data_IF_281042123380
#
_entry.id   IF_281042123380
#
_cell.length_a   1.000
_cell.length_b   1.000
_cell.length_c   1.000
_cell.angle_alpha   90.00
_cell.angle_beta   90.00
_cell.angle_gamma   90.00
#
_symmetry.space_group_name_H-M   'P 1'
#
loop_
_entity.id
_entity.type
_entity.pdbx_description
1 polymer ?
#
# COMPACT_ATOMS: atom_id res chain seq x y z
N UNK A 1 10.28 -1.45 9.26
CA UNK A 1 10.76 -2.47 9.24
C UNK A 1 12.93 -1.73 9.26
N UNK A 2 13.08 -1.84 10.44
CA UNK A 2 14.62 -1.28 10.72
C UNK A 2 15.71 -2.36 10.10
N UNK A 3 15.40 -3.65 10.27
CA UNK A 3 16.41 -4.86 10.00
C UNK A 3 16.58 -5.03 8.84
N UNK A 4 15.48 -4.66 7.86
CA UNK A 4 15.99 -5.16 6.66
C UNK A 4 17.26 -4.47 5.77
N UNK A 5 17.12 -3.11 5.80
CA UNK A 5 18.38 -2.49 4.71
C UNK A 5 19.34 -3.54 5.08
N UNK A 6 20.08 -3.96 6.29
CA UNK A 6 21.24 -4.13 6.65
C UNK A 6 21.40 -5.44 6.57
N UNK A 7 19.95 -6.10 6.68
CA UNK A 7 20.21 -8.08 6.39
C UNK A 7 20.37 -7.59 4.50
N UNK A 8 19.67 -7.25 3.78
CA UNK A 8 19.56 -7.42 2.59
C UNK A 8 21.42 -7.27 2.27
N UNK A 9 21.64 -6.55 2.75
CA UNK A 9 23.03 -5.54 1.93
C UNK A 9 24.27 -7.04 2.56
N UNK A 10 24.01 -7.24 3.85
CA UNK A 10 25.01 -8.30 3.82
C UNK A 10 25.20 -9.56 3.45
N UNK A 11 23.54 -9.80 2.99
CA UNK A 11 23.49 -11.06 2.58
C UNK A 11 23.93 -11.18 0.88
N UNK A 12 23.92 -9.68 0.07
CA UNK A 12 23.99 -9.45 -0.75
C UNK A 12 25.56 -9.75 -0.89
N UNK A 13 26.16 -9.25 -0.12
CA UNK A 13 27.66 -9.70 -0.19
C UNK A 13 27.98 -10.90 0.10
N UNK A 14 27.21 -12.26 0.05
CA UNK A 14 27.47 -13.58 0.59
C UNK A 14 27.57 -13.94 1.60
N UNK A 15 27.21 -12.93 2.67
CA UNK A 15 27.11 -13.51 4.15
C UNK A 15 25.87 -14.24 4.66
N UNK A 16 26.57 -15.29 5.78
CA UNK A 16 24.97 -15.74 6.45
C UNK A 16 24.70 -14.81 7.32
N UNK A 17 23.97 -14.49 7.33
CA UNK A 17 22.38 -13.56 8.05
C UNK A 17 21.73 -13.77 8.86
N UNK A 18 21.79 -13.71 10.34
CA UNK A 18 20.81 -14.25 11.14
C UNK A 18 19.92 -13.26 11.77
N UNK A 19 18.56 -13.02 11.36
CA UNK A 19 18.07 -12.19 12.49
C UNK A 19 17.08 -12.79 13.25
N UNK A 20 17.65 -12.53 14.64
CA UNK A 20 17.29 -12.87 15.70
C UNK A 20 16.30 -12.18 16.28
N UNK A 21 15.14 -13.03 17.06
CA UNK A 21 13.66 -12.27 17.61
C UNK A 21 14.46 -11.86 18.81
N UNK A 22 13.94 -10.07 19.31
CA UNK A 22 14.73 -9.29 20.50
C UNK A 22 14.19 -10.26 21.44
N UNK A 23 12.52 -10.75 21.52
CA UNK A 23 12.41 -11.35 22.69
C UNK A 23 13.04 -12.84 23.46
N UNK A 24 13.48 -13.43 22.61
CA UNK A 24 14.29 -14.70 22.72
C UNK A 24 15.65 -14.06 23.00
N UNK A 25 16.16 -13.02 22.88
CA UNK A 25 17.45 -12.28 23.56
C UNK A 25 17.26 -11.62 24.84
N UNK A 26 16.09 -10.70 24.73
CA UNK A 26 16.58 -9.51 25.72
C UNK A 26 16.20 -10.57 27.44
N UNK A 27 15.81 -11.34 27.73
CA UNK A 27 15.68 -12.09 28.71
C UNK A 27 16.85 -12.89 28.96
N UNK A 28 17.69 -12.71 28.40
CA UNK A 28 18.94 -13.48 28.78
C UNK A 28 19.74 -13.13 30.02
N UNK A 29 20.16 -13.85 30.92
CA UNK A 29 20.99 -13.45 31.86
C UNK A 29 22.30 -12.63 31.63
N UNK A 30 22.79 -11.39 32.36
CA UNK A 30 24.62 -11.12 32.02
C UNK A 30 24.37 -9.88 30.33
N UNK A 31 22.98 -9.61 30.04
CA UNK A 31 23.11 -9.07 28.57
C UNK A 31 23.67 -7.47 29.08
N UNK A 32 24.61 -7.21 28.36
CA UNK A 32 25.66 -5.91 28.30
C UNK A 32 24.90 -4.91 28.57
N UNK A 33 25.10 -3.32 28.52
CA UNK A 33 24.43 -2.18 28.61
C UNK A 33 25.01 -1.41 27.65
N UNK A 34 25.92 -1.59 26.64
CA UNK A 34 26.19 -1.17 25.30
C UNK A 34 26.15 -1.99 24.16
N UNK A 35 26.25 -0.88 23.04
CA UNK A 35 26.06 -1.88 21.76
C UNK A 35 27.34 -2.66 21.72
N UNK A 36 28.33 -2.36 21.78
CA UNK A 36 29.39 -3.06 21.57
C UNK A 36 29.97 -3.96 22.15
N UNK A 37 29.19 -4.47 23.42
CA UNK A 37 29.56 -5.47 24.05
C UNK A 37 28.37 -6.23 23.73
N UNK A 38 27.05 -5.80 23.71
CA UNK A 38 25.78 -6.54 23.02
C UNK A 38 26.12 -7.43 21.74
N UNK A 39 26.80 -6.73 20.76
CA UNK A 39 27.10 -7.52 19.47
C UNK A 39 28.22 -8.63 20.17
N UNK A 40 29.15 -8.58 20.73
CA UNK A 40 29.72 -9.51 21.45
C UNK A 40 29.31 -10.41 22.12
N UNK A 41 28.28 -9.96 22.70
CA UNK A 41 27.43 -11.00 23.95
C UNK A 41 26.72 -11.88 22.70
N UNK A 42 26.11 -11.65 21.62
CA UNK A 42 24.81 -12.35 20.68
C UNK A 42 25.71 -13.03 19.90
N UNK A 43 27.24 -13.01 19.85
CA UNK A 43 28.16 -13.72 19.03
C UNK A 43 28.31 -15.06 19.75
N UNK A 44 28.31 -14.80 21.30
CA UNK A 44 28.73 -15.88 22.36
C UNK A 44 27.35 -16.68 22.40
N UNK A 45 26.22 -16.24 22.20
CA UNK A 45 25.10 -16.65 22.81
C UNK A 45 24.76 -18.09 21.41
N UNK A 46 25.67 -17.26 20.37
CA UNK A 46 25.26 -17.62 18.98
C UNK A 46 26.11 -19.17 19.32
N UNK A 47 27.56 -19.17 19.02
CA UNK A 47 28.80 -20.37 19.60
C UNK A 47 27.78 -21.20 20.19
N UNK A 48 27.12 -20.59 21.22
CA UNK A 48 26.62 -22.26 22.31
C UNK A 48 25.66 -22.64 21.80
N UNK A 49 25.09 -22.27 20.68
CA UNK A 49 23.69 -22.68 20.17
C UNK A 49 22.15 -22.30 20.93
N UNK A 50 22.35 -21.09 21.55
CA UNK A 50 21.53 -20.66 22.15
C UNK A 50 20.15 -19.39 21.70
N UNK A 51 20.45 -19.41 20.53
CA UNK A 51 19.92 -18.39 19.45
C UNK A 51 19.27 -19.22 18.28
N UNK A 52 18.23 -19.38 17.56
CA UNK A 52 17.57 -19.60 16.69
C UNK A 52 17.44 -18.24 15.67
N UNK A 53 17.94 -18.45 14.16
CA UNK A 53 17.34 -17.28 13.27
C UNK A 53 15.73 -17.50 13.31
N UNK A 54 15.47 -16.17 12.89
CA UNK A 54 13.91 -16.06 12.49
C UNK A 54 14.02 -16.47 11.04
N UNK A 55 12.83 -16.75 10.35
CA UNK A 55 12.65 -16.92 9.28
C UNK A 55 12.32 -15.61 8.09
N UNK A 56 13.71 -15.73 7.32
CA UNK A 56 13.95 -14.46 6.38
C UNK A 56 13.03 -15.33 4.79
N UNK A 57 12.29 -14.94 4.24
CA UNK A 57 12.26 -15.63 2.85
C UNK A 57 13.41 -15.67 2.17
N UNK A 58 13.73 -16.32 0.85
CA UNK A 58 14.43 -15.92 -0.04
C UNK A 58 14.20 -15.03 -1.14
N UNK A 59 15.28 -14.52 -1.50
CA UNK A 59 15.33 -13.12 -2.16
C UNK A 59 14.36 -12.99 -3.06
N UNK A 60 13.83 -14.06 -4.17
CA UNK A 60 12.72 -13.54 -4.39
C UNK A 60 11.59 -13.43 -4.66
N UNK A 61 11.53 -14.64 -3.49
CA UNK A 61 9.95 -14.73 -2.71
C UNK A 61 9.71 -12.83 -1.89
N UNK A 62 10.91 -12.57 -0.99
CA UNK A 62 10.66 -11.24 -0.47
C UNK A 62 10.24 -10.27 -1.87
N UNK A 63 10.93 -9.76 -2.60
CA UNK A 63 10.47 -9.08 -4.00
C UNK A 63 9.10 -9.62 -4.29
N UNK A 64 8.41 -10.35 -4.90
CA UNK A 64 7.36 -10.70 -4.90
C UNK A 64 6.23 -10.57 -4.30
N UNK A 65 6.45 -10.54 -2.56
CA UNK A 65 6.12 -9.81 -1.80
C UNK A 65 5.88 -8.57 -1.06
N UNK A 66 6.89 -7.69 -2.12
CA UNK A 66 6.97 -6.36 -1.92
C UNK A 66 6.24 -5.81 -3.11
N UNK A 67 6.17 -6.65 -4.26
CA UNK A 67 5.40 -6.10 -5.07
C UNK A 67 3.84 -6.19 -4.63
N UNK A 68 3.31 -7.56 -4.36
CA UNK A 68 2.10 -7.74 -4.42
C UNK A 68 1.16 -6.74 -3.00
N UNK A 69 2.10 -6.80 -1.84
CA UNK A 69 1.73 -5.46 -1.14
C UNK A 69 1.45 -4.07 -1.76
N UNK A 70 3.03 -3.46 -2.28
CA UNK A 70 2.63 -2.61 -2.84
C UNK A 70 1.14 -2.61 -4.03
N UNK A 71 0.83 -3.37 -4.41
CA UNK A 71 -0.52 -3.74 -5.32
C UNK A 71 -1.83 -3.57 -4.58
N UNK A 72 -1.10 -4.06 -2.99
CA UNK A 72 -2.59 -3.97 -2.33
C UNK A 72 -2.87 -2.39 -1.46
N UNK A 73 -1.84 -2.05 -1.28
CA UNK A 73 -1.82 -0.65 -0.48
C UNK A 73 -2.32 0.40 -1.87
N UNK A 74 -1.53 0.33 -3.14
CA UNK A 74 -2.12 1.32 -4.31
C UNK A 74 -3.38 0.85 -4.51
N UNK A 75 -3.87 -0.35 -4.56
CA UNK A 75 -5.90 -0.68 -4.52
C UNK A 75 -6.50 -0.18 -3.21
N UNK A 76 -6.09 -0.12 -2.23
CA UNK A 76 -6.44 0.45 -1.06
C UNK A 76 -6.35 2.25 -0.95
N UNK A 77 -5.43 2.74 -1.65
CA UNK A 77 -5.43 4.70 -1.69
C UNK A 77 -5.99 4.58 -2.86
N UNK A 78 -6.16 3.26 -4.02
CA UNK A 78 -7.20 4.23 -5.35
C UNK A 78 -9.01 4.34 -4.47
N UNK A 79 -9.18 3.08 -4.18
CA UNK A 79 -10.31 3.19 -3.38
C UNK A 79 -11.00 4.75 -2.47
N UNK A 80 -9.73 4.60 -1.43
CA UNK A 80 -9.59 5.67 -1.00
C UNK A 80 -9.99 7.17 -1.40
N UNK A 81 -9.29 7.27 -2.46
CA UNK A 81 -9.08 8.81 -3.11
C UNK A 81 -10.67 9.02 -4.38
N UNK A 82 -11.04 7.31 -4.64
CA UNK A 82 -12.53 7.75 -5.30
C UNK A 82 -13.48 8.33 -4.29
N UNK A 83 -13.05 7.30 -3.45
CA UNK A 83 -14.23 7.83 -2.12
C UNK A 83 -14.44 9.18 -1.67
N UNK A 84 -13.21 10.10 -1.65
CA UNK A 84 -12.48 11.24 -1.40
C UNK A 84 -13.44 12.24 -2.18
N UNK A 85 -13.14 12.35 -4.21
CA UNK A 85 -13.43 12.58 -4.85
C UNK A 85 -15.33 12.39 -4.81
N UNK A 86 -15.46 11.27 -4.28
CA UNK A 86 -17.68 11.21 -4.65
C UNK A 86 -17.85 12.18 -3.65
N UNK A 87 -17.42 11.67 -2.39
CA UNK A 87 -17.71 13.26 -1.17
C UNK A 87 -17.89 14.27 -1.71
N UNK A 88 -16.37 15.09 -2.16
CA UNK A 88 -16.74 16.48 -3.11
C UNK A 88 -17.82 16.52 -3.46
N UNK A 89 -18.21 15.67 -5.00
CA UNK A 89 -19.06 15.71 -5.15
C UNK A 89 -20.29 15.94 -5.03
N UNK A 90 -20.91 14.85 -3.62
CA UNK A 90 -21.93 15.00 -3.28
C UNK A 90 -22.23 16.34 -2.57
N UNK A 91 -20.86 17.10 -1.64
CA UNK A 91 -21.11 17.96 -0.74
C UNK A 91 -21.57 19.43 -1.71
N UNK A 92 -20.77 19.30 -3.07
CA UNK A 92 -21.04 20.19 -4.19
C UNK A 92 -22.34 20.32 -5.01
N UNK A 93 -23.08 19.21 -4.15
CA UNK A 93 -24.33 19.35 -4.80
C UNK A 93 -24.45 18.14 -6.50
N UNK A 94 -23.51 17.63 -6.47
CA UNK A 94 -23.29 16.87 -7.84
C UNK A 94 -23.93 15.31 -7.65
N UNK A 95 -24.74 14.80 -7.46
CA UNK A 95 -25.58 13.16 -7.07
C UNK A 95 -25.03 12.17 -8.26
N UNK A 96 -24.49 12.26 -9.17
CA UNK A 96 -23.61 11.52 -10.24
C UNK A 96 -23.61 9.54 -9.84
N UNK A 97 -23.43 9.40 -8.16
CA UNK A 97 -23.21 8.39 -8.02
C UNK A 97 -24.91 7.91 -7.34
N UNK A 98 -25.81 8.49 -7.77
CA UNK A 98 -27.25 7.93 -7.15
C UNK A 98 -27.58 7.22 -8.86
N UNK A 99 -27.01 7.53 -9.89
CA UNK A 99 -27.49 6.77 -11.46
C UNK A 99 -26.43 6.13 -11.70
N UNK A 100 -24.99 6.51 -11.42
CA UNK A 100 -24.35 5.12 -12.21
C UNK A 100 -22.90 4.85 -11.51
N UNK A 101 -22.79 3.38 -12.17
CA UNK A 101 -22.09 2.38 -10.88
C UNK A 101 -20.91 2.63 -10.63
N UNK A 102 -19.78 3.38 -12.00
CA UNK A 102 -18.41 3.75 -12.05
C UNK A 102 -18.31 5.01 -12.36
N UNK A 103 -18.19 6.13 -11.57
CA UNK A 103 -18.03 7.52 -11.67
C UNK A 103 -16.47 7.77 -12.15
N UNK A 104 -15.83 6.43 -12.30
CA UNK A 104 -14.33 6.42 -12.68
C UNK A 104 -14.44 5.68 -13.83
N UNK A 105 -15.34 5.39 -14.47
CA UNK A 105 -15.35 4.93 -15.91
C UNK A 105 -15.09 5.79 -16.81
N UNK A 106 -15.10 5.52 -17.74
CA UNK A 106 -14.72 6.42 -19.17
C UNK A 106 -15.83 7.41 -19.31
N UNK A 107 -17.26 7.37 -19.36
CA UNK A 107 -18.04 8.72 -19.69
C UNK A 107 -17.79 9.53 -18.10
N UNK A 108 -17.48 9.00 -16.98
CA UNK A 108 -17.69 9.66 -15.87
C UNK A 108 -16.30 10.54 -15.71
N UNK A 109 -15.66 10.25 -16.09
CA UNK A 109 -14.07 10.90 -16.27
C UNK A 109 -14.07 12.03 -17.03
N UNK A 110 -15.11 11.73 -18.34
CA UNK A 110 -14.89 12.47 -19.67
C UNK A 110 -15.91 13.39 -18.56
N UNK A 111 -17.38 13.25 -18.07
CA UNK A 111 -17.91 14.39 -16.69
C UNK A 111 -17.40 15.32 -16.32
N UNK A 112 -16.26 14.55 -15.14
CA UNK A 112 -15.48 15.17 -14.28
C UNK A 112 -14.38 15.96 -14.67
N UNK A 113 -14.06 15.91 -16.26
CA UNK A 113 -13.24 16.04 -16.83
C UNK A 113 -13.54 18.02 -17.18
N UNK A 114 -14.97 17.86 -18.21
CA UNK A 114 -15.81 18.90 -18.27
C UNK A 114 -16.31 19.96 -17.24
N UNK A 115 -16.74 18.85 -16.29
CA UNK A 115 -17.24 19.82 -14.76
C UNK A 115 -15.78 20.99 -14.37
N UNK A 116 -13.98 20.26 -14.73
CA UNK A 116 -13.20 21.06 -14.12
C UNK A 116 -12.76 22.05 -15.07
N UNK A 117 -12.88 21.61 -16.68
CA UNK A 117 -12.98 22.78 -17.56
C UNK A 117 -14.17 24.04 -17.60
N UNK A 118 -14.63 24.05 -16.88
CA UNK A 118 -16.05 24.78 -16.52
C UNK A 118 -17.20 24.46 -17.22
N UNK A 119 -17.49 23.55 -17.63
CA UNK A 119 -18.72 22.85 -17.92
C UNK A 119 -19.84 23.04 -16.60
N UNK A 120 -21.42 23.44 -17.25
CA UNK A 120 -21.97 23.60 -16.21
C UNK A 120 -23.08 22.86 -16.92
N UNK A 121 -23.60 22.82 -17.94
CA UNK A 121 -24.86 22.31 -18.34
C UNK A 121 -24.85 20.79 -18.56
N UNK A 122 -26.10 20.67 -17.56
CA UNK A 122 -26.39 19.45 -17.24
C UNK A 122 -26.76 18.25 -18.63
N UNK A 123 -27.00 19.13 -20.13
CA UNK A 123 -27.60 18.32 -21.08
C UNK A 123 -25.96 17.95 -21.89
N UNK A 124 -24.94 19.03 -21.55
CA UNK A 124 -23.80 18.78 -22.38
C UNK A 124 -23.00 17.44 -21.61
N UNK A 125 -22.83 17.32 -20.59
CA UNK A 125 -22.75 16.55 -19.45
C UNK A 125 -23.62 15.21 -19.50
N UNK A 126 -24.50 15.12 -19.79
CA UNK A 126 -24.97 14.12 -19.65
C UNK A 126 -24.88 13.01 -21.55
N UNK A 127 -24.98 13.68 -22.35
CA UNK A 127 -24.41 13.36 -23.97
C UNK A 127 -23.11 12.22 -23.82
N UNK A 128 -21.92 12.93 -22.66
CA UNK A 128 -20.75 12.08 -22.70
C UNK A 128 -21.18 10.45 -22.25
N UNK A 129 -22.23 10.40 -21.96
CA UNK A 129 -22.62 8.85 -21.84
C UNK A 129 -22.33 8.03 -22.33
N UNK A 130 -21.54 7.11 -22.27
CA UNK A 130 -21.51 5.94 -23.26
C UNK A 130 -21.88 4.69 -22.91
N UNK A 131 -21.88 3.68 -23.81
CA UNK A 131 -22.50 2.38 -23.78
C UNK A 131 -23.84 2.34 -22.90
N UNK A 132 -23.37 1.76 -21.77
CA UNK A 132 -24.76 1.32 -20.41
C UNK A 132 -24.92 2.96 -19.95
N UNK A 133 -24.18 3.65 -19.92
CA UNK A 133 -25.05 4.78 -19.15
C UNK A 133 -25.82 5.84 -20.50
N UNK A 134 -25.71 5.42 -21.47
CA UNK A 134 -26.56 6.45 -22.22
C UNK A 134 -28.08 5.97 -22.17
N UNK A 135 -28.56 5.04 -22.38
CA UNK A 135 -29.56 4.34 -21.19
C UNK A 135 -30.19 5.26 -20.26
N UNK A 136 -29.29 5.88 -19.39
CA UNK A 136 -29.38 6.64 -17.95
C UNK A 136 -29.74 8.61 -18.15
N UNK A 137 -29.38 8.94 -19.31
CA UNK A 137 -29.23 10.47 -20.27
C UNK A 137 -30.77 11.20 -19.30
N UNK A 138 -31.81 10.15 -19.48
CA UNK A 138 -32.65 11.47 -18.67
C UNK A 138 -32.46 11.68 -17.08
N UNK A 139 -32.08 10.42 -16.21
CA UNK A 139 -31.65 10.67 -15.03
C UNK A 139 -30.54 11.47 -14.88
N UNK A 140 -29.43 11.80 -15.84
CA UNK A 140 -28.05 12.39 -15.39
C UNK A 140 -28.52 13.69 -16.01
N UNK A 141 -29.47 14.31 -16.84
CA UNK A 141 -29.99 15.58 -16.44
C UNK A 141 -30.30 16.41 -14.92
#
# INVERSE_FOLDING_TARGET
DYWRPFFYLLEARGLVVWLVNARDVKNVPGRPKTDKLDAIWLARLNERGMLRPSFVPPAEIRELRDYTRLRADLVHERTRHKQRTEKLLEDSLVKISSVVSDIFGLSGRQMLAALIAGERDPEVLAEMAHGRMRPKIPALK
#
